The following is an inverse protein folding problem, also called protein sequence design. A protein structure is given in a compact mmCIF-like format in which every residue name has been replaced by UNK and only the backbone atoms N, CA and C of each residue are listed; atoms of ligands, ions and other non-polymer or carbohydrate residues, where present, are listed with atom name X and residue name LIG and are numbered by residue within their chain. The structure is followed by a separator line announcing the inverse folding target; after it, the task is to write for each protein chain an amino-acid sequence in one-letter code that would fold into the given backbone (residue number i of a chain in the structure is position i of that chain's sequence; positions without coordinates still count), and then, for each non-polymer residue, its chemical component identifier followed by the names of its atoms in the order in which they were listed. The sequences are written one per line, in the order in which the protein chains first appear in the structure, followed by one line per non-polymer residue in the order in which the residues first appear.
data_IF_478003310196
#
_entry.id   IF_478003310196
#
_cell.length_a   1.000
_cell.length_b   1.000
_cell.length_c   1.000
_cell.angle_alpha   90.00
_cell.angle_beta   90.00
_cell.angle_gamma   90.00
#
_symmetry.space_group_name_H-M   'P 1'
#
loop_
_entity.id
_entity.type
_entity.pdbx_description
1 polymer ?
#
# COMPACT_ATOMS: atom_id res chain seq x y z
N UNK A 1 8.60 -37.03 -27.85
CA UNK A 1 9.50 -36.30 -28.31
C UNK A 1 9.38 -34.99 -28.74
N UNK A 2 9.25 -34.24 -27.63
CA UNK A 2 8.40 -32.93 -28.00
C UNK A 2 9.32 -32.10 -27.58
N UNK A 3 9.90 -31.04 -29.00
CA UNK A 3 10.22 -29.80 -29.00
C UNK A 3 9.70 -28.88 -28.35
N UNK A 4 10.55 -28.70 -26.90
CA UNK A 4 11.11 -26.86 -26.46
C UNK A 4 10.81 -26.01 -27.25
N UNK A 5 9.71 -24.97 -27.24
CA UNK A 5 10.06 -23.75 -27.97
C UNK A 5 11.47 -23.13 -27.43
N UNK A 6 12.56 -22.98 -27.93
CA UNK A 6 13.98 -22.27 -28.34
C UNK A 6 13.95 -21.92 -26.72
N UNK A 7 15.01 -21.79 -26.00
CA UNK A 7 15.35 -21.48 -24.28
C UNK A 7 15.19 -19.70 -24.89
N UNK A 8 14.19 -19.26 -24.49
CA UNK A 8 13.48 -17.57 -24.45
C UNK A 8 13.86 -16.72 -23.52
N UNK A 9 14.81 -16.35 -23.24
CA UNK A 9 14.85 -15.25 -21.90
C UNK A 9 14.48 -13.98 -22.96
N UNK A 10 13.07 -13.17 -21.68
CA UNK A 10 12.66 -12.30 -22.31
C UNK A 10 13.59 -10.84 -22.11
N UNK A 11 13.35 -10.05 -22.77
CA UNK A 11 14.37 -8.61 -22.85
C UNK A 11 14.03 -7.94 -21.48
N UNK A 12 14.76 -7.58 -20.93
CA UNK A 12 14.36 -6.66 -19.65
C UNK A 12 14.58 -5.03 -20.58
N UNK A 13 12.60 -5.28 -20.59
CA UNK A 13 12.18 -3.57 -20.86
C UNK A 13 12.32 -2.98 -20.12
N UNK A 14 12.90 -1.73 -20.66
CA UNK A 14 13.69 -1.00 -19.22
C UNK A 14 11.99 0.07 -19.19
N UNK A 15 11.39 0.60 -18.48
CA UNK A 15 9.70 1.54 -18.51
C UNK A 15 10.39 2.81 -17.80
N UNK A 16 10.17 3.32 -19.28
CA UNK A 16 10.84 4.99 -19.24
C UNK A 16 10.01 5.42 -18.78
N UNK A 17 8.64 5.39 -18.59
CA UNK A 17 7.78 6.33 -18.46
C UNK A 17 6.11 5.13 -18.01
N UNK A 18 5.88 5.37 -17.11
CA UNK A 18 4.06 5.15 -16.45
C UNK A 18 4.83 3.96 -15.44
N UNK A 19 3.10 3.00 -15.48
CA UNK A 19 3.55 1.30 -14.75
C UNK A 19 2.80 0.68 -15.34
N UNK A 20 3.26 -0.84 -14.84
CA UNK A 20 3.31 -1.85 -16.01
C UNK A 20 1.83 -2.23 -15.94
N UNK A 21 1.35 -2.29 -17.23
CA UNK A 21 0.15 -2.75 -17.39
C UNK A 21 -0.33 -4.30 -17.30
N UNK A 22 -1.28 -4.34 -15.90
CA UNK A 22 -0.97 -5.84 -15.37
C UNK A 22 -0.96 -6.00 -14.36
N UNK A 23 0.27 -5.38 -13.75
CA UNK A 23 0.47 -5.30 -12.54
C UNK A 23 -1.07 -4.79 -11.58
N UNK A 24 -0.63 -6.25 -10.57
CA UNK A 24 -2.01 -5.83 -9.08
C UNK A 24 -1.28 -4.40 -8.13
N UNK A 25 -0.40 -4.20 -8.76
CA UNK A 25 0.44 -3.00 -7.83
C UNK A 25 0.08 -1.86 -9.08
N UNK A 26 -0.58 -1.50 -9.92
CA UNK A 26 -0.20 -0.68 -11.30
C UNK A 26 -1.08 0.52 -10.46
N UNK A 27 -2.62 0.55 -9.92
CA UNK A 27 -3.71 1.40 -9.47
C UNK A 27 -3.25 2.26 -8.85
N UNK A 28 -2.33 1.58 -7.67
CA UNK A 28 -1.79 2.21 -6.37
C UNK A 28 -0.39 2.95 -6.75
N UNK A 29 0.22 2.47 -7.50
CA UNK A 29 1.23 3.55 -7.47
C UNK A 29 0.99 4.44 -9.09
N UNK A 30 -0.10 4.29 -9.62
CA UNK A 30 -0.51 5.34 -10.39
C UNK A 30 -1.09 6.48 -9.63
N UNK A 31 -2.01 6.23 -8.99
CA UNK A 31 -2.62 6.87 -7.77
C UNK A 31 -1.72 7.30 -7.20
N UNK A 32 -0.62 7.10 -6.61
CA UNK A 32 0.67 7.92 -6.29
C UNK A 32 1.08 8.79 -7.11
N UNK A 33 1.43 8.22 -8.04
CA UNK A 33 2.07 9.27 -9.48
C UNK A 33 1.33 10.91 -9.53
N UNK A 34 0.07 10.55 -9.63
CA UNK A 34 -0.50 11.49 -10.07
C UNK A 34 -1.09 12.66 -8.78
N UNK A 35 -1.31 11.98 -7.26
CA UNK A 35 -1.03 12.82 -6.61
C UNK A 35 -0.24 13.40 -5.66
N UNK A 36 0.99 12.93 -6.29
CA UNK A 36 2.16 13.63 -5.85
C UNK A 36 2.33 15.30 -6.25
N UNK A 37 1.47 15.90 -5.03
CA UNK A 37 1.93 17.53 -4.90
C UNK A 37 3.41 17.95 -4.52
N UNK A 38 3.92 18.24 -5.49
CA UNK A 38 5.17 19.09 -5.01
C UNK A 38 4.99 20.26 -4.38
N UNK A 39 3.98 20.65 -3.03
CA UNK A 39 4.23 21.57 -2.74
C UNK A 39 4.26 21.37 -0.80
N UNK A 40 5.69 21.58 0.06
CA UNK A 40 5.45 22.21 1.12
C UNK A 40 4.53 23.80 1.35
N UNK A 41 3.04 22.89 2.10
CA UNK A 41 2.28 23.70 2.35
C UNK A 41 2.21 24.31 3.65
N UNK A 42 1.60 25.02 4.55
CA UNK A 42 1.84 25.22 5.83
C UNK A 42 0.65 24.81 6.45
N UNK A 43 0.47 24.53 7.52
CA UNK A 43 -0.91 23.72 7.69
C UNK A 43 -1.12 22.32 7.79
N UNK A 44 0.02 21.54 7.86
CA UNK A 44 -0.53 19.89 7.85
C UNK A 44 -1.37 19.49 8.89
N UNK A 45 -1.99 20.52 9.70
CA UNK A 45 -3.08 20.12 10.74
C UNK A 45 -4.47 20.28 9.77
N UNK A 46 -4.40 20.96 8.54
CA UNK A 46 -6.04 20.87 8.14
C UNK A 46 -5.84 19.51 7.33
N UNK A 47 -4.87 19.39 6.52
CA UNK A 47 -5.02 17.63 5.94
C UNK A 47 -5.72 17.19 7.19
N UNK A 48 -4.70 16.63 8.48
CA UNK A 48 -4.92 15.59 9.03
C UNK A 48 -6.28 15.66 9.81
N UNK A 49 -7.22 17.11 9.91
CA UNK A 49 -8.42 16.93 10.39
C UNK A 49 -9.59 16.68 9.27
N UNK A 50 -8.93 16.79 7.79
CA UNK A 50 -10.05 16.28 6.27
C UNK A 50 -10.00 14.74 6.51
N UNK A 51 -8.57 14.19 7.05
CA UNK A 51 -8.54 12.55 6.97
C UNK A 51 -9.43 12.14 8.00
N UNK A 52 -9.10 13.00 9.10
CA UNK A 52 -10.01 12.16 10.17
C UNK A 52 -12.11 12.41 10.30
N UNK A 53 -11.86 13.40 9.43
CA UNK A 53 -13.74 13.27 8.61
C UNK A 53 -13.70 12.49 7.51
N UNK A 54 -12.90 12.31 6.77
CA UNK A 54 -12.85 11.28 5.83
C UNK A 54 -13.15 9.69 6.58
N UNK A 55 -12.25 9.33 7.34
CA UNK A 55 -12.34 8.06 8.13
C UNK A 55 -13.84 7.62 8.97
N UNK A 56 -14.57 9.10 9.48
CA UNK A 56 -15.58 9.33 9.78
C UNK A 56 -16.77 9.30 8.99
N UNK A 57 -16.45 10.08 7.86
CA UNK A 57 -17.53 9.79 6.72
C UNK A 57 -17.77 7.97 5.99
N UNK A 58 -16.55 7.40 6.26
CA UNK A 58 -16.52 5.93 5.70
C UNK A 58 -17.24 4.69 6.66
N UNK A 59 -16.74 5.49 7.59
CA UNK A 59 -17.64 4.33 9.02
C UNK A 59 -19.15 4.77 9.16
N UNK A 60 -19.70 5.79 8.82
CA UNK A 60 -20.52 6.18 9.09
C UNK A 60 -21.69 5.78 7.73
N UNK A 61 -20.88 5.38 6.45
CA UNK A 61 -21.34 5.28 5.56
C UNK A 61 -21.03 3.97 5.46
N UNK A 62 -20.76 2.77 5.99
CA UNK A 62 -20.37 1.52 6.01
C UNK A 62 -21.67 1.43 7.45
N UNK A 63 -21.55 1.95 8.11
CA UNK A 63 -22.81 1.43 9.26
C UNK A 63 -24.41 1.84 8.37
N UNK A 64 -24.59 3.08 7.97
CA UNK A 64 -25.57 3.30 7.16
C UNK A 64 -26.03 1.75 5.70
N UNK A 65 -24.69 1.24 5.52
CA UNK A 65 -25.30 0.68 4.46
C UNK A 65 -25.23 -1.27 5.26
N UNK A 66 -25.13 -1.01 6.88
CA UNK A 66 -25.21 -2.24 7.70
C UNK A 66 -23.89 -3.21 7.42
N UNK A 67 -22.71 -2.59 7.54
CA UNK A 67 -21.41 -2.98 7.44
C UNK A 67 -20.82 -2.65 8.64
N UNK A 68 -20.38 -3.45 9.53
CA UNK A 68 -19.44 -2.90 10.62
C UNK A 68 -17.94 -2.92 10.45
N UNK A 69 -17.65 -2.10 10.81
CA UNK A 69 -16.13 -1.96 10.74
C UNK A 69 -15.19 -2.60 12.19
N UNK A 70 -14.69 -3.48 11.45
CA UNK A 70 -14.14 -4.64 12.84
C UNK A 70 -12.89 -4.11 13.33
N UNK A 71 -12.57 -3.40 13.81
CA UNK A 71 -11.51 -2.33 14.57
C UNK A 71 -10.58 -3.87 14.76
N UNK A 72 -10.63 -4.40 15.48
CA UNK A 72 -9.73 -5.96 15.94
C UNK A 72 -9.49 -6.50 14.66
N UNK A 73 -10.00 -6.49 12.85
CA UNK A 73 -9.33 -6.75 12.13
C UNK A 73 -8.84 -5.87 11.10
N UNK A 74 -8.78 -4.75 11.58
CA UNK A 74 -8.47 -3.72 10.29
C UNK A 74 -7.05 -3.12 11.04
N UNK A 75 -6.12 -3.37 10.08
CA UNK A 75 -4.65 -2.79 10.42
C UNK A 75 -4.80 -1.47 9.16
N UNK A 76 -3.62 -0.45 9.85
CA UNK A 76 -3.56 0.78 9.27
C UNK A 76 -2.27 0.97 9.06
N UNK A 77 -1.42 1.27 7.78
CA UNK A 77 0.22 1.45 7.70
C UNK A 77 0.27 3.12 7.07
N UNK A 78 0.85 3.86 7.73
CA UNK A 78 0.79 5.27 7.11
C UNK A 78 2.69 5.17 6.46
N UNK A 79 2.80 5.76 5.61
CA UNK A 79 3.60 6.07 4.26
C UNK A 79 4.24 7.33 5.04
N UNK A 80 5.73 7.42 5.06
CA UNK A 80 6.20 8.96 5.40
C UNK A 80 7.30 8.87 6.18
N UNK A 81 7.99 10.09 6.67
CA UNK A 81 8.93 10.60 7.60
C UNK A 81 8.49 9.74 8.70
N UNK A 82 9.17 9.18 9.33
CA UNK A 82 9.09 8.97 11.11
C UNK A 82 8.87 10.10 11.69
N UNK A 83 8.84 11.66 11.93
CA UNK A 83 8.16 12.35 12.88
C UNK A 83 6.54 12.46 12.46
N UNK A 84 6.42 12.29 10.88
CA UNK A 84 5.19 11.90 10.47
C UNK A 84 4.12 10.66 11.02
N UNK A 85 4.92 9.89 10.94
CA UNK A 85 4.09 8.30 11.27
C UNK A 85 3.83 8.45 13.03
N UNK A 86 4.83 9.11 14.17
CA UNK A 86 4.62 9.44 15.15
C UNK A 86 3.18 10.00 15.10
N UNK A 87 3.17 11.40 14.71
CA UNK A 87 2.14 12.23 14.68
C UNK A 87 0.81 11.33 14.57
N UNK A 88 0.63 10.67 13.42
CA UNK A 88 -0.65 9.83 13.09
C UNK A 88 -0.33 8.52 13.88
N UNK A 89 0.28 8.37 14.45
CA UNK A 89 -0.28 6.85 15.55
C UNK A 89 -0.84 7.16 16.65
N UNK A 90 -0.45 8.71 16.85
CA UNK A 90 -1.81 9.51 18.37
C UNK A 90 -2.58 10.08 17.67
N UNK A 91 -3.32 9.88 16.47
CA UNK A 91 -4.10 10.72 15.92
C UNK A 91 -5.33 9.80 14.84
N UNK A 92 -4.92 8.34 14.86
CA UNK A 92 -5.51 7.97 14.12
C UNK A 92 -6.65 7.16 15.16
N UNK A 93 -7.26 7.67 16.15
CA UNK A 93 -8.02 7.25 17.08
C UNK A 93 -9.59 7.59 16.15
N UNK A 94 -10.37 7.51 15.56
CA UNK A 94 -11.87 8.12 14.88
C UNK A 94 -12.79 7.01 16.08
N UNK A 95 -13.32 7.82 17.28
CA UNK A 95 -14.17 7.45 18.55
C UNK A 95 -13.26 6.58 18.56
N UNK A 96 -12.68 6.22 19.54
CA UNK A 96 -12.34 5.57 20.72
C UNK A 96 -11.50 3.82 19.80
N UNK A 97 -11.82 3.62 18.45
CA UNK A 97 -11.33 2.68 17.40
C UNK A 97 -9.99 2.55 17.56
N UNK A 98 -9.07 1.69 18.19
CA UNK A 98 -7.46 2.06 18.21
C UNK A 98 -7.34 0.93 17.08
N UNK A 99 -7.11 1.52 15.74
CA UNK A 99 -6.78 0.76 14.59
C UNK A 99 -5.32 0.40 14.95
N UNK A 100 -4.92 -0.75 14.99
CA UNK A 100 -3.84 -1.10 15.10
C UNK A 100 -2.59 -0.73 14.29
N UNK A 101 -1.59 0.18 14.46
CA UNK A 101 -0.69 0.55 13.58
C UNK A 101 0.31 -0.82 12.78
N UNK A 102 0.40 -1.28 11.46
CA UNK A 102 0.91 -2.36 11.32
C UNK A 102 2.49 -2.15 10.94
N UNK A 103 3.45 -2.17 10.76
CA UNK A 103 4.46 -2.21 10.28
C UNK A 103 5.15 -2.88 8.63
N UNK A 104 3.98 -4.15 8.71
CA UNK A 104 3.78 -4.53 7.29
C UNK A 104 2.72 -4.92 7.05
N UNK A 105 2.29 -4.94 6.07
CA UNK A 105 0.70 -5.60 5.71
C UNK A 105 0.62 -6.06 4.39
N UNK A 106 0.30 -7.19 4.18
CA UNK A 106 -0.04 -7.95 2.79
C UNK A 106 -1.34 -7.51 2.49
N UNK A 107 -1.36 -6.76 0.84
CA UNK A 107 -2.13 -6.45 0.29
C UNK A 107 -2.29 -7.53 -0.88
N UNK A 108 -3.55 -8.20 -2.00
CA UNK A 108 -3.70 -8.94 -2.57
C UNK A 108 -1.87 -9.90 -3.18
N UNK A 109 -1.55 -10.19 -2.06
CA UNK A 109 -0.73 -11.26 -2.48
C UNK A 109 0.65 -10.30 -2.69
N UNK A 110 0.55 -9.29 -2.52
CA UNK A 110 2.11 -8.15 -2.09
C UNK A 110 2.13 -7.64 -0.78
N UNK A 111 3.03 -7.88 -0.44
CA UNK A 111 3.76 -7.25 0.95
C UNK A 111 4.63 -6.20 0.83
N UNK A 112 3.49 -5.04 1.83
CA UNK A 112 4.40 -3.69 1.60
C UNK A 112 4.74 -3.88 3.68
N UNK A 113 5.92 -3.04 3.43
CA UNK A 113 6.38 -2.67 4.93
C UNK A 113 5.81 -0.64 4.71
N UNK A 114 6.58 -0.59 5.85
CA UNK A 114 6.40 1.05 6.02
C UNK A 114 7.11 1.41 5.17
N UNK A 115 8.32 1.45 5.06
CA UNK A 115 9.66 2.23 4.43
C UNK A 115 9.20 2.06 2.76
N UNK A 116 8.43 1.11 2.60
CA UNK A 116 8.18 1.07 1.04
C UNK A 116 9.23 0.17 0.32
N UNK A 117 10.12 -0.65 1.21
CA UNK A 117 11.43 -0.71 0.92
C UNK A 117 11.24 -2.30 -0.24
N UNK A 118 9.68 -2.81 -0.20
CA UNK A 118 9.82 -4.29 -1.02
C UNK A 118 11.06 -5.06 -0.54
N UNK A 119 11.59 -4.87 -0.14
CA UNK A 119 12.53 -6.11 0.25
C UNK A 119 12.19 -7.25 0.53
N UNK A 120 11.32 -7.70 1.57
CA UNK A 120 10.59 -8.50 1.98
C UNK A 120 9.72 -8.96 0.99
N UNK A 121 9.25 -8.56 0.15
CA UNK A 121 8.53 -9.08 -1.07
C UNK A 121 9.40 -9.22 -2.45
N UNK A 122 10.51 -8.61 -2.50
CA UNK A 122 11.33 -9.28 -3.36
C UNK A 122 12.34 -10.30 -3.25
N UNK A 123 12.56 -10.71 -1.63
CA UNK A 123 13.00 -11.64 -1.05
C UNK A 123 12.19 -13.02 -1.01
N UNK A 124 10.36 -12.78 -1.06
CA UNK A 124 10.15 -14.06 -1.00
C UNK A 124 9.30 -14.27 -3.36
N UNK A 125 9.50 -13.65 -3.48
CA UNK A 125 9.71 -13.67 -4.93
C UNK A 125 10.69 -14.50 -5.42
N UNK A 126 11.87 -13.91 -5.26
CA UNK A 126 12.79 -14.67 -5.56
C UNK A 126 13.02 -16.08 -5.30
N UNK A 127 12.93 -16.36 -3.65
CA UNK A 127 12.83 -17.73 -3.49
C UNK A 127 11.88 -18.86 -4.16
N UNK A 128 10.70 -17.97 -4.61
CA UNK A 128 9.53 -18.68 -5.38
C UNK A 128 10.20 -19.23 -6.61
N UNK A 129 11.00 -18.11 -7.18
CA UNK A 129 11.14 -18.30 -8.42
C UNK A 129 12.31 -19.17 -8.71
N UNK A 130 13.26 -19.16 -7.68
CA UNK A 130 14.32 -20.22 -7.57
C UNK A 130 14.02 -21.49 -7.48
N UNK A 131 13.05 -22.09 -6.89
CA UNK A 131 12.23 -23.07 -6.04
C UNK A 131 11.51 -23.71 -7.19
N UNK A 132 11.47 -23.30 -8.37
CA UNK A 132 10.42 -23.71 -9.48
C UNK A 132 11.91 -23.62 -10.45
N UNK A 133 12.38 -25.06 -10.62
CA UNK A 133 13.22 -25.03 -11.71
C UNK A 133 12.43 -24.98 -12.87
N UNK A 134 12.48 -24.07 -14.02
CA UNK A 134 11.82 -24.50 -15.09
C UNK A 134 13.01 -25.62 -15.74
#
# INVERSE_FOLDING_TARGET
MDRWIKNCRSDSLRLTFGVPQGSILSPLLFSIYINDSPTVCPEETEKLVKLQTCLKDIKTWMSSNFLLLNSGKTEVMVFGPEPLRDRLDHMITPDGISLTSSLSVRNLGVTFDQNLSFNSQIKTVSRKALLYPT
#
